data_IF_518830776094
#
_entry.id   IF_518830776094
#
_cell.length_a   1.000
_cell.length_b   1.000
_cell.length_c   1.000
_cell.angle_alpha   90.00
_cell.angle_beta   90.00
_cell.angle_gamma   90.00
#
_symmetry.space_group_name_H-M   'P 1'
#
loop_
_entity.id
_entity.type
_entity.pdbx_description
1 polymer ?
#
# COMPACT_ATOMS: atom_id res chain seq x y z
N UNK A 1 -26.09 -4.27 13.06
CA UNK A 1 -26.49 -4.12 12.09
C UNK A 1 -25.40 -2.77 11.59
N UNK A 2 -25.46 -1.24 11.97
CA UNK A 2 -24.83 -0.06 11.96
C UNK A 2 -23.54 -0.39 11.78
N UNK A 3 -22.93 -1.52 12.70
CA UNK A 3 -20.91 -1.23 12.31
C UNK A 3 -20.68 -2.13 11.24
N UNK A 4 -21.76 -3.12 10.55
CA UNK A 4 -21.35 -3.76 9.42
C UNK A 4 -21.47 -2.67 8.30
N UNK A 5 -22.54 -1.64 8.20
CA UNK A 5 -22.88 -0.89 7.17
C UNK A 5 -21.49 0.21 7.45
N UNK A 6 -21.46 0.70 8.12
CA UNK A 6 -20.00 1.76 8.54
C UNK A 6 -18.48 0.90 8.00
N UNK A 7 -18.73 0.19 8.32
CA UNK A 7 -17.24 -0.48 7.97
C UNK A 7 -17.09 -0.86 6.12
N UNK A 8 -18.30 -1.41 5.96
CA UNK A 8 -18.83 -2.05 4.46
C UNK A 8 -18.49 -0.03 3.51
N UNK A 9 -19.21 1.13 4.06
CA UNK A 9 -18.89 2.33 3.43
C UNK A 9 -17.59 2.76 3.34
N UNK A 10 -16.68 2.41 5.11
CA UNK A 10 -15.14 2.56 4.96
C UNK A 10 -14.43 2.16 4.01
N UNK A 11 -14.51 0.85 3.48
CA UNK A 11 -14.13 -0.22 2.90
C UNK A 11 -13.97 -0.01 1.58
N UNK A 12 -15.34 0.59 1.42
CA UNK A 12 -15.69 1.07 -0.48
C UNK A 12 -14.85 2.54 -0.52
N UNK A 13 -15.33 3.55 0.34
CA UNK A 13 -14.32 4.80 -0.05
C UNK A 13 -12.99 4.27 -0.09
N UNK A 14 -12.08 4.13 0.58
CA UNK A 14 -10.60 3.53 0.51
C UNK A 14 -10.33 2.83 -0.67
N UNK A 15 -10.94 1.81 -0.71
CA UNK A 15 -10.76 1.08 -2.24
C UNK A 15 -11.00 1.92 -3.57
N UNK A 16 -11.74 2.71 -3.60
CA UNK A 16 -11.81 3.74 -4.65
C UNK A 16 -11.12 4.97 -4.40
N UNK A 17 -10.51 5.16 -3.56
CA UNK A 17 -9.96 6.02 -3.39
C UNK A 17 -8.44 6.12 -4.34
N UNK A 18 -8.29 7.31 -5.48
CA UNK A 18 -6.94 6.88 -6.52
C UNK A 18 -5.54 7.57 -5.57
N UNK A 19 -5.47 6.10 -5.05
CA UNK A 19 -3.74 6.34 -3.83
C UNK A 19 -2.83 5.66 -4.91
N UNK A 20 -1.44 6.19 -4.33
CA UNK A 20 -0.29 5.24 -5.11
C UNK A 20 -0.61 3.83 -5.59
N UNK A 21 -0.69 2.97 -4.47
CA UNK A 21 -1.08 1.69 -4.83
C UNK A 21 -1.89 1.13 -5.41
N UNK A 22 -2.74 1.76 -5.14
CA UNK A 22 -4.48 1.33 -6.38
C UNK A 22 -3.54 1.50 -7.95
N UNK A 23 -2.99 2.64 -8.15
CA UNK A 23 -2.93 3.50 -8.88
C UNK A 23 -1.76 2.44 -10.00
N UNK A 24 -0.45 1.72 -9.20
CA UNK A 24 0.34 0.89 -9.67
C UNK A 24 -0.07 -0.49 -10.33
N UNK A 25 -1.51 -0.62 -9.47
CA UNK A 25 -2.49 -2.33 -9.86
C UNK A 25 -2.55 -1.70 -10.95
N UNK A 26 -3.79 -0.64 -11.03
CA UNK A 26 -4.39 -0.04 -12.62
C UNK A 26 -3.25 -0.34 -13.71
N UNK A 27 -1.96 0.42 -13.58
CA UNK A 27 -0.93 0.77 -14.54
C UNK A 27 -0.63 -0.46 -14.99
N UNK A 28 -0.24 -1.63 -13.75
CA UNK A 28 0.20 -2.76 -13.80
C UNK A 28 -0.97 -4.03 -14.88
N UNK A 29 -2.33 -3.53 -14.31
CA UNK A 29 -3.25 -4.17 -15.23
C UNK A 29 -3.57 -4.01 -16.10
N UNK A 30 -3.15 -2.62 -16.78
CA UNK A 30 -3.14 -2.13 -18.31
C UNK A 30 -2.18 -2.75 -18.99
N UNK A 31 -1.06 -2.58 -18.36
CA UNK A 31 0.44 -2.54 -18.95
C UNK A 31 0.57 -4.06 -19.28
N UNK A 32 0.37 -4.77 -18.04
CA UNK A 32 0.97 -6.37 -17.93
C UNK A 32 -0.10 -7.51 -17.95
N UNK A 33 -1.29 -7.38 -17.96
CA UNK A 33 -2.50 -8.17 -18.35
C UNK A 33 -2.86 -8.86 -16.09
N UNK A 34 -4.09 -9.06 -16.61
CA UNK A 34 -4.62 -9.70 -15.01
C UNK A 34 -3.33 -10.49 -14.56
N UNK A 35 -3.02 -11.51 -15.24
CA UNK A 35 -2.09 -13.02 -15.00
C UNK A 35 -1.08 -12.25 -13.90
N UNK A 36 -0.71 -11.34 -14.16
CA UNK A 36 0.83 -10.54 -13.76
C UNK A 36 0.61 -9.91 -12.76
N UNK A 37 -0.54 -8.99 -12.63
CA UNK A 37 -0.81 -8.20 -11.74
C UNK A 37 -1.51 -9.15 -10.22
N UNK A 38 -2.40 -9.78 -10.52
CA UNK A 38 -2.23 -10.67 -9.53
C UNK A 38 -1.15 -11.66 -8.61
N UNK A 39 -0.28 -11.82 -9.47
CA UNK A 39 0.78 -12.25 -8.70
C UNK A 39 1.64 -11.06 -7.92
N UNK A 40 1.42 -10.01 -8.32
CA UNK A 40 1.67 -8.39 -7.45
C UNK A 40 0.90 -8.11 -5.99
N UNK A 41 -0.31 -8.68 -6.22
CA UNK A 41 -1.55 -8.45 -5.11
C UNK A 41 -1.47 -9.37 -4.56
N UNK A 42 -0.98 -10.56 -5.17
CA UNK A 42 -0.52 -11.57 -4.21
C UNK A 42 -0.12 -11.70 -2.98
N UNK A 43 1.37 -11.26 -3.49
CA UNK A 43 2.45 -10.48 -2.67
C UNK A 43 2.56 -9.79 -1.83
N UNK A 44 1.34 -8.53 -2.61
CA UNK A 44 1.15 -7.54 -1.34
C UNK A 44 0.27 -7.95 -0.46
N UNK A 45 -0.62 -9.04 -0.40
CA UNK A 45 -1.97 -9.33 0.52
C UNK A 45 -0.74 -10.43 1.40
N UNK A 46 -0.38 -10.81 1.33
CA UNK A 46 0.52 -12.24 1.83
C UNK A 46 1.25 -11.54 2.87
N UNK A 47 2.31 -10.70 2.46
CA UNK A 47 3.06 -9.67 2.98
C UNK A 47 2.46 -8.97 4.28
N UNK A 48 1.11 -7.96 4.03
CA UNK A 48 0.31 -7.78 4.84
C UNK A 48 -0.33 -8.55 5.84
N UNK A 49 -0.31 -9.92 5.55
CA UNK A 49 -1.09 -10.23 6.27
C UNK A 49 0.06 -11.03 7.26
N UNK A 50 1.38 -11.59 7.00
CA UNK A 50 2.20 -11.93 7.52
C UNK A 50 2.64 -10.45 8.79
N UNK A 51 2.67 -9.26 8.55
CA UNK A 51 2.99 -8.18 9.12
C UNK A 51 1.70 -8.43 9.57
N UNK A 52 0.70 -8.11 9.86
CA UNK A 52 -0.74 -8.47 11.07
C UNK A 52 -0.49 -9.91 11.84
N UNK A 53 0.15 -10.93 11.69
CA UNK A 53 0.42 -11.70 12.48
C UNK A 53 1.61 -11.36 13.41
N UNK A 54 2.87 -11.11 12.75
CA UNK A 54 3.19 -10.42 13.72
C UNK A 54 3.42 -9.67 14.85
N UNK A 55 2.49 -8.55 14.11
CA UNK A 55 1.90 -7.50 15.11
C UNK A 55 1.31 -7.71 16.48
N UNK A 56 0.26 -8.84 15.53
CA UNK A 56 -0.67 -9.67 17.22
C UNK A 56 0.53 -10.31 17.88
N UNK A 57 1.08 -11.31 17.36
CA UNK A 57 2.22 -12.00 18.51
C UNK A 57 2.58 -11.23 18.73
N UNK A 58 2.60 -10.08 19.18
CA UNK A 58 3.37 -9.39 20.75
C UNK A 58 4.37 -8.15 20.01
N UNK A 59 4.71 -8.04 18.44
CA UNK A 59 5.64 -7.20 18.09
C UNK A 59 5.46 -5.50 18.78
N UNK A 60 3.77 -5.37 18.91
CA UNK A 60 3.39 -4.36 19.39
C UNK A 60 4.27 -3.98 21.01
N UNK A 61 5.14 -5.21 21.44
CA UNK A 61 5.11 -5.08 23.06
C UNK A 61 6.24 -4.60 23.33
N UNK A 62 7.00 -5.20 22.42
CA UNK A 62 8.77 -4.81 21.70
C UNK A 62 8.88 -3.79 21.30
N UNK A 63 7.67 -2.55 20.57
CA UNK A 63 7.71 -1.14 20.15
C UNK A 63 7.28 -0.39 21.20
N UNK A 64 6.28 -1.14 22.29
CA UNK A 64 6.18 0.09 23.67
C UNK A 64 7.07 0.28 23.95
N UNK A 65 8.12 -1.25 24.31
CA UNK A 65 9.49 -0.43 25.34
C UNK A 65 10.12 0.35 24.61
N UNK A 66 10.50 0.62 23.59
CA UNK A 66 11.41 1.52 22.65
C UNK A 66 10.53 2.32 22.56
N UNK A 67 9.54 3.71 23.09
CA UNK A 67 9.02 4.64 22.44
C UNK A 67 10.10 5.43 21.76
N UNK A 68 10.64 5.86 21.89
CA UNK A 68 11.95 6.61 20.97
C UNK A 68 12.07 6.32 19.92
N UNK A 69 12.29 4.71 19.59
CA UNK A 69 11.89 4.31 18.36
C UNK A 69 10.77 4.40 17.55
N UNK A 70 9.70 4.43 18.14
CA UNK A 70 8.62 4.96 17.30
C UNK A 70 8.24 5.65 16.85
N UNK A 71 8.44 7.30 17.64
CA UNK A 71 8.53 8.37 17.19
C UNK A 71 9.23 8.92 16.20
N UNK A 72 10.79 8.25 16.20
CA UNK A 72 11.35 8.39 15.06
C UNK A 72 11.43 7.73 13.74
N UNK A 73 10.09 6.74 14.18
CA UNK A 73 9.67 6.00 12.62
C UNK A 73 8.11 6.77 12.37
N UNK A 74 7.54 7.17 13.24
CA UNK A 74 6.57 7.81 13.14
C UNK A 74 6.87 9.48 12.10
N UNK A 75 7.66 9.78 12.42
CA UNK A 75 8.25 11.01 11.75
C UNK A 75 9.10 11.29 10.36
N UNK A 76 9.71 9.77 10.48
CA UNK A 76 10.29 9.41 8.84
C UNK A 76 9.09 9.14 8.13
N UNK A 77 7.80 8.25 9.00
CA UNK A 77 6.87 7.74 7.88
C UNK A 77 6.19 8.96 7.33
N UNK A 78 5.70 9.92 8.23
CA UNK A 78 5.30 11.32 7.89
C UNK A 78 5.89 12.03 7.12
N UNK A 79 7.15 11.96 7.20
CA UNK A 79 7.86 12.28 6.04
C UNK A 79 7.70 11.84 4.69
N UNK A 80 8.08 10.66 4.65
CA UNK A 80 8.04 10.23 3.60
C UNK A 80 6.40 9.83 2.91
N UNK A 81 5.45 10.14 3.50
CA UNK A 81 4.05 10.21 3.03
C UNK A 81 3.87 11.82 2.09
N UNK A 82 4.25 12.92 3.25
CA UNK A 82 4.12 14.08 2.45
C UNK A 82 5.33 13.82 0.98
N UNK A 83 6.30 13.97 1.31
CA UNK A 83 7.42 13.28 0.18
C UNK A 83 6.63 12.26 -1.36
N UNK A 84 5.93 11.46 -0.31
CA UNK A 84 5.54 10.57 -2.13
C UNK A 84 3.96 11.45 -2.28
N UNK A 85 3.47 12.41 -1.83
CA UNK A 85 2.23 13.11 -2.35
C UNK A 85 3.15 14.26 -3.05
N UNK A 86 4.07 14.99 -2.68
CA UNK A 86 4.66 15.77 -3.72
C UNK A 86 4.97 15.08 -4.80
N UNK A 87 5.79 14.22 -4.71
CA UNK A 87 5.86 13.49 -5.98
C UNK A 87 5.19 13.44 -6.73
N UNK A 88 3.82 12.43 -6.74
CA UNK A 88 2.62 12.57 -7.41
C UNK A 88 2.03 13.67 -7.92
N UNK A 89 2.00 14.96 -7.03
CA UNK A 89 1.57 16.46 -7.55
C UNK A 89 2.20 16.99 -8.54
N UNK A 90 3.97 16.60 -8.34
CA UNK A 90 4.92 17.32 -9.29
C UNK A 90 4.92 16.60 -10.40
N UNK A 91 4.24 15.11 -10.62
CA UNK A 91 4.42 14.23 -11.48
C UNK A 91 3.77 14.69 -12.93
N UNK A 92 4.64 14.76 -14.12
CA UNK A 92 3.97 14.66 -15.37
C UNK A 92 2.99 13.74 -15.75
N UNK A 93 1.92 13.96 -15.90
CA UNK A 93 1.03 12.71 -16.82
C UNK A 93 2.11 12.56 -18.39
N UNK A 94 2.68 11.54 -18.09
CA UNK A 94 3.37 10.65 -19.30
C UNK A 94 2.45 9.95 -20.32
N UNK A 95 1.53 9.96 -20.81
CA UNK A 95 0.95 9.20 -22.01
C UNK A 95 1.77 8.27 -22.51
N UNK A 96 2.87 7.73 -22.48
CA UNK A 96 3.80 7.33 -23.54
C UNK A 96 3.77 5.95 -22.37
N UNK A 97 2.99 4.43 -22.58
CA UNK A 97 2.40 3.83 -21.85
C UNK A 97 4.12 2.85 -21.98
N UNK A 98 4.85 3.07 -21.28
CA UNK A 98 6.60 2.39 -21.40
C UNK A 98 6.28 1.00 -20.99
N UNK A 99 6.44 -0.12 -21.81
CA UNK A 99 6.45 -1.37 -21.64
C UNK A 99 7.14 -1.53 -20.82
N UNK A 100 7.57 -1.48 -19.46
CA UNK A 100 8.73 -1.94 -18.21
C UNK A 100 8.29 -3.15 -18.32
N UNK A 101 9.41 -3.83 -16.84
CA UNK A 101 9.05 -4.97 -16.72
C UNK A 101 7.85 -5.07 -15.46
N UNK A 102 6.81 -6.16 -15.66
CA UNK A 102 6.11 -5.92 -14.63
C UNK A 102 6.07 -6.72 -13.19
N UNK A 103 5.91 -5.75 -12.41
CA UNK A 103 6.16 -5.87 -10.93
C UNK A 103 5.64 -7.20 -10.58
N UNK A 104 6.46 -8.19 -10.28
CA UNK A 104 6.30 -9.62 -9.41
C UNK A 104 6.22 -9.55 -8.22
N UNK A 105 5.84 -10.95 -7.98
CA UNK A 105 4.91 -11.18 -6.49
C UNK A 105 6.03 -10.73 -5.27
N UNK A 106 7.47 -10.46 -5.63
CA UNK A 106 8.52 -10.41 -4.67
C UNK A 106 8.06 -8.64 -4.57
N UNK A 107 7.77 -8.36 -5.31
CA UNK A 107 7.78 -6.36 -4.95
C UNK A 107 6.45 -6.07 -5.22
N UNK A 108 5.27 -7.12 -4.84
CA UNK A 108 4.32 -7.16 -4.50
C UNK A 108 4.45 -6.97 -2.75
#
# INVERSE_FOLDING_TARGET
MVLMATMFLYSLALSFSPGPVNMVIISSGVMHGFRKTFAFVSGATLGFTLLLIFVSFGLYTVIASHPSFFKYLNVLGSIFILYQGYKIATSQPDWSLKKGNAPGFVQG
#
